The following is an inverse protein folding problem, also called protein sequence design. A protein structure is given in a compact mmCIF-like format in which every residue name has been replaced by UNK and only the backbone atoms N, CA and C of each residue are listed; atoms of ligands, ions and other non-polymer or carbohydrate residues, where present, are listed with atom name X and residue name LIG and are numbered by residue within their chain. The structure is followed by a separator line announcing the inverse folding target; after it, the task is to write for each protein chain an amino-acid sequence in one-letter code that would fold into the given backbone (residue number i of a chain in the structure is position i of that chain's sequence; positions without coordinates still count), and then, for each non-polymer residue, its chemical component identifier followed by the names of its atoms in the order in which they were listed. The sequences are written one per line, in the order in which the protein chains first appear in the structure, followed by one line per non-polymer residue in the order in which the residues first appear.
data_IF_620295555807
#
_entry.id   IF_620295555807
#
_cell.length_a   1.000
_cell.length_b   1.000
_cell.length_c   1.000
_cell.angle_alpha   90.00
_cell.angle_beta   90.00
_cell.angle_gamma   90.00
#
_symmetry.space_group_name_H-M   'P 1'
#
loop_
_entity.id
_entity.type
_entity.pdbx_description
1 polymer ?
#
# COMPACT_ATOMS: atom_id res chain seq x y z
N UNK A 1 24.24 17.34 18.17
CA UNK A 1 23.03 16.91 18.04
C UNK A 1 22.35 17.80 17.77
N UNK A 2 21.03 18.15 16.34
CA UNK A 2 20.66 19.49 16.39
C UNK A 2 19.09 19.05 16.95
N UNK A 3 19.33 19.93 18.18
CA UNK A 3 18.16 19.78 18.74
C UNK A 3 16.97 20.04 17.95
N UNK A 4 16.00 19.55 17.61
CA UNK A 4 14.82 20.43 16.64
C UNK A 4 13.67 20.40 18.20
N UNK A 5 12.74 21.30 17.74
CA UNK A 5 11.83 21.87 18.51
C UNK A 5 10.38 21.27 17.58
N UNK A 6 9.47 21.65 18.36
CA UNK A 6 8.08 21.96 18.19
C UNK A 6 7.61 23.27 16.77
N UNK A 7 7.91 24.13 17.88
CA UNK A 7 7.95 25.40 17.21
C UNK A 7 8.64 25.45 15.65
N UNK A 8 9.98 24.98 15.69
CA UNK A 8 11.10 24.98 14.62
C UNK A 8 10.27 24.35 13.49
N UNK A 9 9.99 23.52 13.68
CA UNK A 9 9.21 22.38 12.51
C UNK A 9 8.20 23.09 12.19
N UNK A 10 7.09 23.70 13.36
CA UNK A 10 5.66 23.88 12.68
C UNK A 10 5.93 25.32 11.85
N UNK A 11 7.34 26.12 12.26
CA UNK A 11 7.27 27.35 12.07
C UNK A 11 7.47 27.23 10.21
N UNK A 12 8.64 26.32 9.99
CA UNK A 12 9.23 26.17 8.57
C UNK A 12 7.53 25.35 7.58
N UNK A 13 6.72 24.61 7.88
CA UNK A 13 5.81 24.35 7.58
C UNK A 13 5.17 25.51 7.31
N UNK A 14 4.45 26.13 7.79
CA UNK A 14 3.62 27.52 8.11
C UNK A 14 4.24 28.44 7.18
N UNK A 15 5.32 28.46 7.13
CA UNK A 15 6.41 29.10 5.89
C UNK A 15 6.38 28.68 4.66
N UNK A 16 5.97 27.39 4.42
CA UNK A 16 5.75 26.84 3.22
C UNK A 16 6.98 26.32 2.91
N UNK A 17 7.90 25.89 3.75
CA UNK A 17 9.51 25.47 3.21
C UNK A 17 9.09 23.71 3.69
N UNK A 18 9.92 23.17 2.90
CA UNK A 18 10.08 21.80 3.11
C UNK A 18 11.26 21.58 4.51
N UNK A 19 10.62 20.43 5.53
CA UNK A 19 11.67 19.85 6.26
C UNK A 19 12.82 19.21 5.62
N UNK A 20 13.83 19.28 6.82
CA UNK A 20 14.90 18.07 6.21
C UNK A 20 14.81 16.98 6.92
N UNK A 21 14.89 15.79 6.39
CA UNK A 21 14.51 14.36 6.63
C UNK A 21 14.97 14.30 8.08
N UNK A 22 16.02 14.56 8.84
CA UNK A 22 15.96 14.69 10.23
C UNK A 22 14.76 15.59 10.56
N UNK A 23 14.83 16.82 10.42
CA UNK A 23 13.25 17.23 11.03
C UNK A 23 11.69 16.36 10.80
N UNK A 24 11.89 15.91 10.03
CA UNK A 24 10.76 14.86 9.94
C UNK A 24 10.63 13.79 10.52
N UNK A 25 12.10 12.94 10.56
CA UNK A 25 12.38 11.89 11.14
C UNK A 25 11.92 12.50 13.09
N UNK A 26 12.41 13.33 13.41
CA UNK A 26 12.28 14.09 14.60
C UNK A 26 10.90 13.85 14.83
N UNK A 27 10.23 15.06 14.29
CA UNK A 27 8.57 15.12 14.89
C UNK A 27 7.65 14.28 14.74
N UNK A 28 8.40 12.92 13.86
CA UNK A 28 7.95 11.66 13.92
C UNK A 28 8.06 10.76 14.80
N UNK A 29 9.24 10.63 15.49
CA UNK A 29 9.80 10.36 16.80
C UNK A 29 8.88 10.83 17.97
N UNK A 30 8.96 11.94 18.04
CA UNK A 30 8.21 12.54 19.26
C UNK A 30 6.91 12.07 19.09
N UNK A 31 5.85 11.95 17.88
CA UNK A 31 4.71 11.76 18.23
C UNK A 31 4.71 10.13 18.21
N UNK A 32 5.61 8.89 17.85
CA UNK A 32 5.55 7.95 18.30
C UNK A 32 6.09 7.13 19.37
N UNK A 33 6.67 8.52 20.28
CA UNK A 33 6.77 8.03 21.46
C UNK A 33 5.75 8.50 22.53
N UNK A 34 4.84 9.26 22.05
CA UNK A 34 3.84 9.76 22.68
C UNK A 34 4.29 10.71 23.50
N UNK A 35 5.64 11.68 23.17
CA UNK A 35 5.23 13.04 23.44
C UNK A 35 5.34 14.43 23.11
N UNK A 36 4.57 14.15 21.56
CA UNK A 36 3.38 15.13 21.39
C UNK A 36 1.96 14.83 21.79
N UNK A 37 1.76 16.50 21.86
CA UNK A 37 -0.06 16.76 22.26
C UNK A 37 -0.58 16.65 21.26
N UNK A 38 -2.08 16.40 21.02
CA UNK A 38 -2.77 16.50 20.07
C UNK A 38 -2.75 18.07 19.17
N UNK A 39 -2.45 18.53 19.81
CA UNK A 39 -2.26 19.87 19.19
C UNK A 39 -1.37 20.13 18.48
N UNK A 40 -0.03 19.57 18.58
CA UNK A 40 0.99 19.34 18.15
C UNK A 40 1.06 18.74 16.62
N UNK A 41 0.51 17.46 17.22
CA UNK A 41 -0.06 16.32 15.91
C UNK A 41 -0.88 16.83 14.69
N UNK A 42 -2.07 17.39 15.46
CA UNK A 42 -2.54 18.02 14.21
C UNK A 42 -2.03 18.71 13.49
N UNK A 43 -1.61 20.41 14.12
CA UNK A 43 -0.83 21.14 13.17
C UNK A 43 -0.04 20.92 12.24
N UNK A 44 1.06 19.45 13.09
CA UNK A 44 1.82 18.95 11.89
C UNK A 44 1.29 18.41 11.14
N UNK A 45 0.39 17.30 11.02
CA UNK A 45 -0.37 16.81 9.89
C UNK A 45 -0.98 17.51 8.77
N UNK A 46 -1.47 18.73 9.43
CA UNK A 46 -2.34 19.55 8.89
C UNK A 46 -1.35 20.90 7.97
N UNK A 47 0.31 20.93 8.76
CA UNK A 47 0.45 21.99 7.99
C UNK A 47 1.36 20.96 7.23
N UNK A 48 2.14 20.25 7.04
CA UNK A 48 2.72 19.02 5.99
C UNK A 48 1.85 18.94 5.20
N UNK A 49 0.45 18.35 5.57
CA UNK A 49 -0.13 18.22 3.90
C UNK A 49 -0.65 19.36 3.23
N UNK A 50 -1.51 20.70 4.07
CA UNK A 50 -1.62 21.85 3.14
C UNK A 50 -0.25 22.03 2.02
N UNK A 51 1.20 22.34 2.63
CA UNK A 51 2.21 22.05 1.97
C UNK A 51 2.58 21.46 0.82
N UNK A 52 1.78 20.13 0.95
CA UNK A 52 2.79 19.28 0.16
C UNK A 52 3.83 18.48 0.94
N UNK A 53 4.02 16.98 0.82
CA UNK A 53 4.92 16.12 1.35
C UNK A 53 5.99 16.41 -0.27
N UNK A 54 7.32 16.40 0.27
CA UNK A 54 8.43 15.91 -0.15
C UNK A 54 8.68 14.50 0.14
N UNK A 55 9.77 14.08 -0.80
CA UNK A 55 10.34 12.67 -0.63
C UNK A 55 11.32 12.13 0.45
N UNK A 56 11.92 13.49 0.73
CA UNK A 56 12.87 13.61 1.83
C UNK A 56 12.31 13.51 3.36
N UNK A 57 10.88 14.13 3.45
CA UNK A 57 9.49 14.21 4.64
C UNK A 57 9.14 12.69 4.50
N UNK A 58 8.94 12.21 3.46
CA UNK A 58 8.50 10.73 3.55
C UNK A 58 9.18 9.93 4.09
N UNK A 59 10.63 9.80 3.37
CA UNK A 59 11.65 8.72 3.53
C UNK A 59 11.76 9.10 5.97
N UNK A 60 11.72 10.26 6.19
CA UNK A 60 12.18 10.14 7.38
C UNK A 60 11.16 9.78 8.38
N UNK A 61 9.20 9.96 7.81
CA UNK A 61 8.09 9.64 8.33
C UNK A 61 8.22 8.03 8.54
N UNK A 62 8.98 7.19 7.19
CA UNK A 62 8.55 5.72 7.15
C UNK A 62 10.07 5.61 7.73
N UNK A 63 11.17 5.70 7.66
CA UNK A 63 12.15 5.18 9.15
C UNK A 63 12.08 4.87 10.00
N UNK A 64 10.98 6.00 10.87
CA UNK A 64 10.99 6.18 12.09
C UNK A 64 9.38 5.27 12.26
N UNK A 65 8.63 5.01 11.41
CA UNK A 65 8.04 4.26 11.49
C UNK A 65 7.77 2.20 11.50
N UNK A 66 9.12 2.09 10.63
CA UNK A 66 9.73 1.03 10.43
C UNK A 66 11.13 0.43 11.81
N UNK A 67 11.14 1.95 12.50
CA UNK A 67 12.22 1.72 13.58
C UNK A 67 11.00 1.52 14.72
N UNK A 68 10.40 1.56 14.88
CA UNK A 68 8.96 1.15 15.76
C UNK A 68 8.42 0.36 15.07
N UNK A 69 8.57 -0.30 14.45
CA UNK A 69 7.58 -1.46 13.98
C UNK A 69 8.02 -2.60 14.79
N UNK A 70 7.28 -3.54 14.91
CA UNK A 70 7.55 -5.20 15.72
C UNK A 70 8.08 -5.92 14.34
N UNK A 71 9.44 -6.04 14.45
CA UNK A 71 10.25 -6.63 13.54
C UNK A 71 9.66 -8.51 13.75
N UNK A 72 10.29 -8.55 12.31
CA UNK A 72 9.55 -10.30 12.14
C UNK A 72 10.85 -11.00 11.39
N UNK A 73 11.22 -12.36 12.04
CA UNK A 73 11.89 -13.00 10.98
C UNK A 73 12.14 -13.92 10.03
N UNK A 74 10.88 -12.88 8.96
CA UNK A 74 10.68 -13.89 7.38
C UNK A 74 11.51 -13.76 6.73
N UNK A 75 12.42 -12.86 6.78
CA UNK A 75 13.32 -12.41 5.64
C UNK A 75 12.63 -11.25 5.02
N UNK A 76 12.99 -10.50 3.24
CA UNK A 76 12.43 -9.75 2.92
C UNK A 76 11.68 -10.54 1.51
N UNK A 77 12.27 -11.72 0.91
CA UNK A 77 11.85 -12.08 -0.08
C UNK A 77 10.89 -12.61 -0.42
N UNK A 78 10.35 -11.28 -0.95
CA UNK A 78 8.36 -11.47 -0.81
C UNK A 78 7.63 -10.20 -1.73
N UNK A 79 6.77 -10.36 -2.31
CA UNK A 79 6.01 -9.46 -2.58
C UNK A 79 5.10 -8.28 -1.95
N UNK A 80 4.77 -7.25 -1.83
CA UNK A 80 3.34 -6.91 -0.87
C UNK A 80 2.63 -6.21 -1.96
N UNK A 81 1.10 -6.86 -1.93
CA UNK A 81 0.61 -6.04 -3.19
C UNK A 81 -0.64 -5.42 -1.99
N UNK A 82 -0.67 -4.17 -2.28
CA UNK A 82 -1.22 -2.94 -1.67
C UNK A 82 -1.45 -1.88 -2.11
N UNK A 83 -2.88 -0.93 -1.33
CA UNK A 83 -3.13 0.24 -1.75
C UNK A 83 -3.23 1.04 -0.80
N UNK A 84 -3.31 2.93 -1.10
CA UNK A 84 -3.50 3.79 -0.21
C UNK A 84 -5.08 3.68 0.30
N UNK A 85 -5.69 2.97 0.02
CA UNK A 85 -7.25 3.29 0.09
C UNK A 85 -7.37 4.39 -0.20
N UNK A 86 -8.54 5.11 -0.06
CA UNK A 86 -9.24 6.56 0.06
C UNK A 86 -9.67 7.10 -1.57
N UNK A 87 -9.51 6.16 -2.46
CA UNK A 87 -10.33 6.30 -3.50
C UNK A 87 -11.99 6.48 -3.92
N UNK A 88 -12.33 6.19 -2.24
CA UNK A 88 -13.91 6.10 -2.00
C UNK A 88 -14.50 5.41 -2.75
N UNK A 89 -14.25 4.56 -3.60
CA UNK A 89 -15.28 3.71 -4.85
C UNK A 89 -15.86 2.61 -3.78
N UNK A 90 -15.21 1.79 -3.37
CA UNK A 90 -15.20 0.65 -2.41
C UNK A 90 -15.96 -0.74 -3.62
N UNK A 91 -14.85 -0.86 -4.50
CA UNK A 91 -14.62 -2.19 -4.97
C UNK A 91 -14.69 -3.51 -4.33
N UNK A 92 -14.87 -4.48 -4.54
CA UNK A 92 -14.42 -5.79 -4.02
C UNK A 92 -12.78 -5.48 -3.33
N UNK A 93 -12.11 -6.39 -2.55
CA UNK A 93 -10.71 -5.99 -1.90
C UNK A 93 -9.76 -6.64 -2.74
N UNK A 94 -9.61 -6.40 -4.35
CA UNK A 94 -8.80 -6.75 -5.30
C UNK A 94 -7.88 -6.92 -4.71
N UNK A 95 -6.58 -6.22 -4.26
CA UNK A 95 -5.28 -6.25 -3.48
C UNK A 95 -5.08 -7.62 -2.74
N UNK A 96 -5.88 -8.41 -2.20
CA UNK A 96 -6.51 -9.05 -1.12
C UNK A 96 -6.50 -10.32 -2.25
N UNK A 97 -7.76 -10.29 -2.60
CA UNK A 97 -7.91 -11.47 -3.88
C UNK A 97 -6.27 -11.99 -4.71
N UNK A 98 -5.64 -10.64 -4.84
CA UNK A 98 -4.43 -10.76 -6.22
C UNK A 98 -3.31 -10.80 -5.28
N UNK A 99 -3.10 -10.82 -4.26
CA UNK A 99 -2.06 -11.81 -3.35
C UNK A 99 -2.61 -13.28 -3.12
N UNK A 100 -3.66 -13.88 -3.15
CA UNK A 100 -3.68 -15.17 -2.82
C UNK A 100 -3.37 -15.33 -4.06
N UNK A 101 -4.18 -14.90 -5.17
CA UNK A 101 -3.84 -15.56 -6.21
C UNK A 101 -1.98 -15.46 -7.07
N UNK A 102 -1.48 -14.66 -6.31
CA UNK A 102 0.48 -14.42 -6.51
C UNK A 102 1.16 -15.23 -6.11
N UNK A 103 0.61 -15.98 -4.68
CA UNK A 103 1.07 -16.93 -3.92
C UNK A 103 0.39 -18.03 -4.53
N UNK A 104 -0.42 -18.34 -5.07
CA UNK A 104 -1.07 -19.67 -5.38
C UNK A 104 0.26 -19.63 -6.88
N UNK A 105 0.19 -18.44 -7.76
CA UNK A 105 1.18 -18.36 -8.43
C UNK A 105 2.56 -19.31 -8.44
N UNK A 106 3.27 -19.24 -6.54
CA UNK A 106 4.66 -19.61 -6.39
C UNK A 106 4.93 -18.36 -5.94
N UNK A 107 4.65 -17.36 -5.92
CA UNK A 107 5.32 -16.03 -5.62
C UNK A 107 5.05 -15.75 -4.06
N UNK A 108 6.39 -15.82 -2.91
CA UNK A 108 5.71 -15.67 -1.77
C UNK A 108 5.38 -14.08 -1.61
N UNK A 109 4.54 -14.37 -0.48
CA UNK A 109 3.55 -12.69 -0.19
C UNK A 109 3.91 -12.39 1.22
N UNK A 110 4.17 -11.52 1.83
CA UNK A 110 3.98 -11.00 2.64
C UNK A 110 2.94 -8.79 2.63
N UNK A 111 1.93 -9.43 2.46
CA UNK A 111 1.02 -8.50 2.67
C UNK A 111 0.74 -7.70 3.42
N UNK A 112 1.18 -6.25 3.49
CA UNK A 112 0.21 -5.18 4.58
C UNK A 112 -0.84 -5.11 4.50
N UNK A 113 -1.58 -4.77 5.78
CA UNK A 113 -3.10 -4.12 5.91
C UNK A 113 -3.45 -3.63 6.99
N UNK A 114 -4.86 -2.89 6.70
CA UNK A 114 -5.30 -2.38 8.30
C UNK A 114 -6.64 -2.53 7.94
N UNK A 115 -7.85 -2.33 9.43
CA UNK A 115 -8.51 -1.88 8.66
C UNK A 115 -8.92 -0.69 8.21
N UNK A 116 -10.18 -0.43 7.94
CA UNK A 116 -10.66 0.69 6.57
C UNK A 116 -11.22 1.89 7.58
N UNK A 117 -10.47 2.94 6.74
CA UNK A 117 -10.53 4.24 7.82
C UNK A 117 -11.97 4.72 7.23
N UNK A 118 -12.23 4.87 5.75
CA UNK A 118 -13.32 5.27 5.31
C UNK A 118 -14.79 4.45 5.58
N UNK A 119 -14.76 3.26 5.81
CA UNK A 119 -15.73 3.07 6.32
C UNK A 119 -17.01 1.54 5.19
N UNK A 120 -15.36 1.82 4.34
CA UNK A 120 -16.31 0.60 3.46
C UNK A 120 -15.00 -0.55 3.76
N UNK A 121 -15.03 -1.51 3.30
CA UNK A 121 -14.59 -3.07 3.57
C UNK A 121 -13.10 -2.95 3.44
N UNK A 122 -12.36 -2.98 4.36
CA UNK A 122 -11.10 -3.03 4.22
C UNK A 122 -10.67 -4.60 4.26
N UNK A 123 -9.48 -4.47 3.90
CA UNK A 123 -8.48 -5.95 3.29
C UNK A 123 -8.97 -6.73 5.06
N UNK A 124 -8.74 -6.27 5.90
CA UNK A 124 -8.41 -7.38 7.51
C UNK A 124 -10.00 -7.60 7.86
N UNK A 125 -10.79 -7.19 7.22
CA UNK A 125 -12.12 -7.69 7.84
C UNK A 125 -12.64 -8.88 6.97
N UNK A 126 -12.26 -8.67 5.37
CA UNK A 126 -12.91 -9.25 4.45
C UNK A 126 -11.81 -10.78 4.69
N UNK A 127 -10.67 -10.94 5.52
CA UNK A 127 -9.48 -11.95 5.76
C UNK A 127 -10.70 -12.48 6.72
N UNK A 128 -10.71 -11.48 7.98
CA UNK A 128 -11.41 -12.41 8.92
C UNK A 128 -12.46 -13.24 9.05
N UNK A 129 -13.37 -12.62 8.05
CA UNK A 129 -14.92 -13.45 7.27
C UNK A 129 -14.12 -14.47 6.26
N UNK A 130 -13.22 -14.59 5.73
CA UNK A 130 -12.28 -16.00 5.43
C UNK A 130 -11.95 -16.96 6.62
N UNK A 131 -11.70 -16.63 7.62
CA UNK A 131 -11.42 -17.04 8.84
C UNK A 131 -9.45 -17.14 8.98
N UNK A 132 -9.48 -16.30 8.68
CA UNK A 132 -7.68 -15.40 8.78
C UNK A 132 -7.78 -15.07 9.80
N UNK A 133 -6.98 -15.45 11.28
CA UNK A 133 -6.40 -14.78 12.32
C UNK A 133 -5.35 -13.56 12.69
N UNK A 134 -5.83 -12.49 12.78
CA UNK A 134 -5.17 -11.30 13.01
C UNK A 134 -4.58 -10.77 14.18
N UNK A 135 -5.34 -11.71 14.87
CA UNK A 135 -4.22 -11.74 16.60
C UNK A 135 -3.36 -12.97 17.06
N UNK A 136 -2.38 -12.88 15.78
CA UNK A 136 -1.69 -13.99 15.82
C UNK A 136 -0.10 -13.55 16.23
N UNK A 137 0.78 -13.66 16.84
CA UNK A 137 1.92 -13.01 17.26
C UNK A 137 2.89 -13.04 16.17
N UNK A 138 3.76 -11.94 16.57
CA UNK A 138 4.90 -12.18 15.31
C UNK A 138 5.52 -13.59 14.77
N UNK A 139 5.75 -14.32 15.80
CA UNK A 139 6.16 -15.44 15.78
C UNK A 139 5.45 -16.85 14.71
N UNK A 140 4.26 -16.29 15.41
CA UNK A 140 3.51 -17.12 13.85
C UNK A 140 3.20 -16.96 12.93
N UNK A 141 3.47 -15.39 12.88
CA UNK A 141 2.82 -15.14 11.60
C UNK A 141 3.99 -15.54 10.46
N UNK A 142 4.98 -15.43 10.74
CA UNK A 142 5.96 -15.66 10.57
C UNK A 142 6.41 -17.57 10.11
N UNK A 143 6.23 -17.76 11.19
CA UNK A 143 5.66 -19.74 10.74
C UNK A 143 5.11 -19.65 9.64
N UNK A 144 3.67 -19.06 9.54
CA UNK A 144 2.53 -19.16 8.68
C UNK A 144 3.07 -19.09 7.15
N UNK A 145 4.14 -18.04 6.76
CA UNK A 145 4.50 -17.50 5.89
C UNK A 145 5.70 -18.25 5.48
N UNK A 146 6.10 -18.79 6.79
CA UNK A 146 7.29 -19.78 6.08
C UNK A 146 6.74 -21.95 5.85
N UNK A 147 5.43 -22.21 6.08
CA UNK A 147 5.10 -22.69 5.88
C UNK A 147 3.79 -22.81 4.08
N UNK A 148 3.34 -21.37 4.07
CA UNK A 148 2.47 -21.43 3.14
C UNK A 148 2.87 -20.15 1.82
N UNK A 149 4.02 -19.95 2.61
CA UNK A 149 4.56 -19.19 1.32
C UNK A 149 3.51 -17.57 1.16
N UNK A 150 2.81 -17.33 2.17
CA UNK A 150 1.75 -15.90 2.14
C UNK A 150 1.44 -16.28 3.37
N UNK A 151 1.62 -14.78 4.15
CA UNK A 151 0.65 -14.16 5.48
C UNK A 151 0.51 -12.86 5.23
N UNK A 152 -0.32 -12.05 6.15
CA UNK A 152 -1.01 -10.93 6.63
C UNK A 152 -0.34 -10.01 7.59
N UNK A 153 0.22 -8.92 7.45
CA UNK A 153 0.82 -8.18 8.89
C UNK A 153 -0.39 -7.49 9.06
N UNK A 154 -1.42 -7.30 9.88
CA UNK A 154 -2.23 -6.72 10.53
C UNK A 154 -1.60 -5.29 11.08
N UNK A 155 -1.34 -4.02 10.51
CA UNK A 155 -1.03 -2.49 10.95
C UNK A 155 -1.09 -2.44 12.41
N UNK A 156 -2.00 -2.67 13.38
CA UNK A 156 -2.27 -2.19 14.27
C UNK A 156 -1.69 -2.93 15.43
N UNK A 157 -1.04 -4.24 15.64
CA UNK A 157 -0.05 -4.98 15.49
C UNK A 157 1.26 -5.01 15.70
N UNK A 158 1.40 -4.52 14.27
CA UNK A 158 3.08 -4.07 13.87
C UNK A 158 3.65 -2.71 13.91
N UNK A 159 2.97 -2.13 14.02
CA UNK A 159 2.84 -0.83 14.43
C UNK A 159 2.25 -0.02 15.60
N UNK A 160 2.33 -0.70 16.62
CA UNK A 160 1.93 -0.31 18.22
C UNK A 160 1.81 1.26 18.18
N UNK A 161 3.06 1.57 18.02
CA UNK A 161 3.26 3.28 18.49
C UNK A 161 2.12 4.01 17.52
N UNK A 162 1.80 3.79 16.66
CA UNK A 162 0.46 4.21 15.77
C UNK A 162 -0.67 4.87 16.66
N UNK A 163 -0.63 4.26 17.43
CA UNK A 163 -2.08 4.67 18.92
C UNK A 163 -1.80 5.90 19.29
N UNK A 164 -0.82 6.35 19.17
CA UNK A 164 -0.64 7.57 19.90
C UNK A 164 -1.16 8.79 18.87
N UNK A 165 -0.90 8.56 17.44
CA UNK A 165 -1.11 9.53 16.78
C UNK A 165 -3.02 9.04 16.08
N UNK A 166 -3.37 8.45 16.42
CA UNK A 166 -5.32 7.54 16.12
C UNK A 166 -5.83 9.02 16.63
N UNK A 167 -5.80 9.09 17.67
CA UNK A 167 -6.85 10.19 18.33
C UNK A 167 -6.91 11.32 17.34
N UNK A 168 -5.64 12.31 16.69
CA UNK A 168 -5.70 13.16 16.45
C UNK A 168 -6.22 12.86 15.15
N UNK A 169 -5.67 11.80 14.06
CA UNK A 169 -6.32 11.45 13.03
C UNK A 169 -7.69 11.79 13.15
N UNK A 170 -8.49 10.48 14.25
CA UNK A 170 -9.83 10.57 14.35
C UNK A 170 -10.86 12.25 14.57
N UNK A 171 -10.19 12.61 15.61
CA UNK A 171 -10.38 14.28 15.29
C UNK A 171 -10.58 15.49 14.04
N UNK A 172 -9.39 14.97 13.72
CA UNK A 172 -9.48 15.81 12.16
C UNK A 172 -10.50 15.19 11.39
N UNK A 173 -10.64 13.91 10.77
CA UNK A 173 -11.51 13.63 10.03
C UNK A 173 -11.03 13.95 8.28
N UNK A 174 -9.90 14.28 8.44
CA UNK A 174 -9.73 14.92 7.32
C UNK A 174 -8.62 13.20 6.57
N UNK A 175 -8.17 13.28 4.97
CA UNK A 175 -6.92 12.32 4.67
C UNK A 175 -5.26 13.66 5.03
N UNK A 176 -4.83 12.76 5.21
CA UNK A 176 -3.46 13.65 6.12
C UNK A 176 -2.12 12.49 5.35
N UNK A 177 -1.09 12.91 5.37
CA UNK A 177 -0.02 12.16 5.41
C UNK A 177 0.25 10.73 5.46
N UNK A 178 -0.64 10.78 7.00
CA UNK A 178 -0.80 9.14 7.66
C UNK A 178 -1.60 8.25 6.64
N UNK A 179 -2.40 9.01 5.66
CA UNK A 179 -3.74 8.11 4.83
C UNK A 179 -2.51 7.36 3.89
N UNK A 180 -1.35 7.57 3.31
CA UNK A 180 -0.63 6.56 2.31
C UNK A 180 0.74 6.40 2.69
N UNK A 181 1.09 6.53 4.23
CA UNK A 181 2.43 5.98 4.89
C UNK A 181 2.29 4.65 4.66
N UNK A 182 1.09 3.69 5.26
CA UNK A 182 1.06 2.68 5.63
C UNK A 182 1.24 1.44 4.39
N UNK A 183 1.46 1.78 2.89
CA UNK A 183 1.93 0.74 2.00
C UNK A 183 3.70 0.99 1.94
N UNK A 184 4.15 1.80 2.47
CA UNK A 184 5.46 2.19 2.47
C UNK A 184 6.38 1.23 4.16
N UNK A 185 5.27 1.38 4.71
CA UNK A 185 6.08 0.75 6.63
C UNK A 185 5.78 -0.62 6.53
N UNK A 186 5.79 -1.39 5.42
CA UNK A 186 5.68 -3.05 5.66
C UNK A 186 6.79 -3.45 6.53
N UNK A 187 6.46 -4.06 7.80
CA UNK A 187 8.15 -4.44 9.16
C UNK A 187 9.00 -5.53 7.93
N UNK A 188 8.27 -6.26 6.98
CA UNK A 188 9.29 -7.17 6.33
C UNK A 188 9.96 -6.73 5.18
N UNK A 189 9.85 -5.30 5.05
CA UNK A 189 10.70 -4.58 4.11
C UNK A 189 10.47 -5.54 2.73
N UNK A 190 9.58 -6.09 1.81
CA UNK A 190 9.82 -7.14 0.77
C UNK A 190 10.31 -6.53 -0.20
N UNK A 191 11.27 -6.74 -0.86
CA UNK A 191 11.94 -6.43 -2.04
C UNK A 191 11.47 -5.83 -3.49
N UNK A 192 9.82 -6.58 -3.40
CA UNK A 192 9.09 -6.10 -4.44
C UNK A 192 7.81 -5.57 -3.63
N UNK A 193 7.23 -4.24 -4.23
CA UNK A 193 5.91 -3.93 -4.39
C UNK A 193 4.97 -3.32 -5.23
N UNK A 194 3.60 -3.85 -5.19
CA UNK A 194 2.96 -3.81 -6.36
C UNK A 194 2.00 -2.78 -5.17
N UNK A 195 1.98 -1.31 -5.64
CA UNK A 195 1.50 0.33 -5.28
C UNK A 195 0.42 0.66 -5.99
N UNK A 196 -0.48 0.44 -5.39
CA UNK A 196 -2.00 1.44 -5.56
C UNK A 196 -1.84 2.61 -5.35
N UNK A 197 -1.87 3.64 -5.46
CA UNK A 197 -2.43 4.79 -5.09
C UNK A 197 -3.53 6.04 -5.48
N UNK A 198 -4.70 5.89 -4.78
CA UNK A 198 -5.71 7.63 -5.32
C UNK A 198 -5.64 8.51 -5.79
N UNK A 199 -3.90 8.93 -5.30
CA UNK A 199 -3.75 10.32 -5.12
C UNK A 199 -2.81 10.80 -6.49
N UNK A 200 -3.44 11.16 -7.45
CA UNK A 200 -1.73 11.24 -8.47
C UNK A 200 -0.85 12.41 -8.25
N UNK A 201 -1.09 13.41 -7.74
CA UNK A 201 0.02 14.16 -6.88
C UNK A 201 1.07 12.96 -5.79
N UNK A 202 0.23 12.35 -4.74
CA UNK A 202 1.09 11.24 -4.12
C UNK A 202 1.76 9.79 -4.79
N UNK A 203 1.58 9.42 -6.18
CA UNK A 203 1.83 8.46 -6.61
C UNK A 203 3.21 8.97 -7.03
N UNK A 204 3.96 9.89 -7.86
CA UNK A 204 5.11 9.66 -8.13
C UNK A 204 6.23 9.85 -6.32
N UNK A 205 5.73 10.63 -5.26
CA UNK A 205 6.31 10.46 -4.02
C UNK A 205 6.39 9.02 -3.74
N UNK A 206 5.53 8.43 -3.38
CA UNK A 206 5.43 7.12 -3.37
C UNK A 206 6.55 6.30 -4.21
N UNK A 207 7.04 6.12 -5.18
CA UNK A 207 7.60 6.10 -6.24
C UNK A 207 8.78 6.26 -6.08
N UNK A 208 8.95 7.74 -5.69
CA UNK A 208 10.23 8.31 -5.46
C UNK A 208 10.98 7.42 -4.13
N UNK A 209 9.88 7.56 -3.00
CA UNK A 209 10.58 6.95 -1.66
C UNK A 209 11.24 5.49 -1.87
N UNK A 210 9.97 4.76 -2.53
CA UNK A 210 10.40 3.03 -2.58
C UNK A 210 12.12 3.37 -3.37
N UNK A 211 12.32 3.65 -4.20
CA UNK A 211 13.76 4.30 -5.22
C UNK A 211 14.66 4.96 -4.22
N UNK A 212 14.73 5.74 -3.28
CA UNK A 212 15.60 6.04 -2.52
C UNK A 212 15.76 4.80 -1.44
N UNK A 213 14.98 4.17 -1.25
CA UNK A 213 14.99 2.47 -0.54
C UNK A 213 15.90 1.16 -1.15
N UNK A 214 16.06 1.55 -2.72
CA UNK A 214 16.41 0.55 -2.98
C UNK A 214 15.46 -0.71 -3.51
N UNK A 215 14.17 -0.57 -3.07
CA UNK A 215 13.14 -1.30 -3.62
C UNK A 215 13.14 -2.10 -4.78
N UNK A 216 12.35 -2.65 -5.37
CA UNK A 216 11.70 -2.74 -6.95
C UNK A 216 10.00 -2.50 -6.73
N UNK A 217 9.13 -2.20 -7.64
CA UNK A 217 8.07 -1.92 -7.61
C UNK A 217 7.71 -1.72 -8.69
N UNK A 218 6.39 -1.69 -8.90
CA UNK A 218 5.52 -0.74 -9.48
C UNK A 218 4.57 0.19 -8.81
N UNK A 219 4.26 1.22 -8.79
CA UNK A 219 3.24 1.78 -8.47
C UNK A 219 2.65 2.64 -9.21
N UNK A 220 0.89 1.94 -9.42
CA UNK A 220 -0.07 2.65 -10.68
C UNK A 220 -1.03 3.13 -9.80
N UNK A 221 -1.71 3.78 -10.82
CA UNK A 221 -2.99 4.41 -10.37
C UNK A 221 -4.04 4.34 -11.84
N UNK A 222 -5.37 4.15 -11.38
CA UNK A 222 -5.86 4.07 -12.51
C UNK A 222 -6.72 5.84 -12.90
N UNK A 223 -6.84 5.97 -14.14
CA UNK A 223 -7.13 7.85 -14.13
C UNK A 223 -8.46 7.90 -14.05
N UNK A 224 -9.33 7.26 -13.69
CA UNK A 224 -10.29 7.10 -13.35
C UNK A 224 -10.65 7.60 -11.41
N UNK A 225 -9.17 7.28 -10.81
CA UNK A 225 -9.29 7.42 -9.08
C UNK A 225 -9.05 6.21 -8.63
N UNK A 226 -9.14 5.21 -9.24
CA UNK A 226 -8.55 3.79 -8.07
C UNK A 226 -7.65 3.92 -8.19
N UNK A 227 -7.17 3.07 -7.00
CA UNK A 227 -6.06 2.60 -6.50
C UNK A 227 -5.37 1.36 -6.49
N UNK A 228 -5.88 0.54 -7.73
CA UNK A 228 -6.24 -0.50 -7.85
C UNK A 228 -5.95 -0.34 -10.29
N UNK A 229 -4.74 -1.52 -10.02
CA UNK A 229 -4.35 -1.14 -11.47
C UNK A 229 -5.48 -1.99 -12.39
N UNK A 230 -6.11 -1.05 -13.57
CA UNK A 230 -7.76 -1.46 -13.37
C UNK A 230 -8.11 -1.42 -15.02
N UNK A 231 -9.03 -1.88 -15.04
CA UNK A 231 -9.80 -2.59 -16.09
C UNK A 231 -11.36 -1.74 -16.72
N UNK A 232 -11.28 -0.50 -15.88
CA UNK A 232 -12.51 0.75 -16.03
C UNK A 232 -11.93 1.82 -16.67
N UNK A 233 -10.60 2.07 -16.62
CA UNK A 233 -9.59 3.35 -17.26
C UNK A 233 -8.32 3.09 -17.45
N UNK A 234 -7.53 3.89 -18.07
CA UNK A 234 -6.09 3.79 -18.41
C UNK A 234 -5.71 3.92 -17.01
N UNK A 235 -4.15 3.24 -17.02
CA UNK A 235 -3.57 3.37 -15.76
C UNK A 235 -2.28 4.32 -16.10
N UNK A 236 -1.49 4.98 -15.36
CA UNK A 236 -0.67 5.52 -14.78
C UNK A 236 0.13 4.56 -14.04
N UNK A 237 1.62 4.20 -14.65
CA UNK A 237 2.31 3.71 -14.32
C UNK A 237 4.04 4.05 -13.59
N UNK A 238 4.56 4.15 -12.42
CA UNK A 238 5.62 4.25 -12.18
C UNK A 238 6.55 2.88 -11.76
N UNK A 239 7.86 2.45 -12.89
CA UNK A 239 8.03 1.33 -12.31
C UNK A 239 9.64 2.08 -11.31
N UNK A 240 9.88 0.87 -10.31
CA UNK A 240 10.85 1.70 -9.70
C UNK A 240 11.69 0.12 -9.88
N UNK A 241 13.29 0.42 -10.83
CA UNK A 241 14.34 -0.34 -10.42
C UNK A 241 15.67 0.08 -10.13
N UNK A 242 16.57 -0.51 -9.27
CA UNK A 242 18.02 -0.32 -9.11
C UNK A 242 17.62 1.41 -8.95
N UNK A 243 17.03 1.89 -8.45
CA UNK A 243 16.40 3.33 -7.61
C UNK A 243 16.38 4.36 -8.77
N UNK A 244 16.02 3.29 -10.09
CA UNK A 244 15.86 4.86 -11.00
C UNK A 244 13.81 4.46 -11.48
N UNK A 245 13.51 5.52 -11.84
CA UNK A 245 11.94 5.26 -12.18
C UNK A 245 12.04 5.77 -13.71
N UNK A 246 10.76 4.83 -14.02
CA UNK A 246 10.25 4.86 -15.52
C UNK A 246 8.97 4.79 -15.55
N UNK A 247 8.35 5.39 -16.32
CA UNK A 247 6.71 6.06 -16.29
C UNK A 247 6.08 5.44 -17.94
N UNK A 248 5.23 4.77 -18.04
CA UNK A 248 4.36 3.95 -18.71
C UNK A 248 2.41 4.30 -18.59
N UNK A 249 1.93 4.60 -19.34
CA UNK A 249 0.78 4.44 -19.68
C UNK A 249 0.35 3.01 -19.70
N UNK A 250 -1.13 2.33 -19.23
CA UNK A 250 -1.37 1.27 -19.93
C UNK A 250 -2.69 0.66 -19.48
N UNK A 251 -3.03 0.27 -20.85
CA UNK A 251 -4.58 0.06 -21.06
C UNK A 251 -4.52 -1.39 -20.77
N UNK A 252 -5.68 -1.99 -20.08
CA UNK A 252 -5.91 -3.42 -19.98
C UNK A 252 -6.48 -4.26 -21.78
N UNK A 253 -6.69 -3.08 -22.34
CA UNK A 253 -7.18 -3.81 -23.49
C UNK A 253 -5.89 -4.09 -24.37
N UNK A 254 -4.65 -3.70 -23.93
CA UNK A 254 -3.29 -4.22 -24.72
C UNK A 254 -3.04 -5.54 -24.52
N UNK A 255 -3.96 -6.26 -23.50
CA UNK A 255 -3.35 -7.77 -23.44
C UNK A 255 -4.67 -8.44 -23.28
N UNK A 256 -5.97 -8.16 -24.02
CA UNK A 256 -7.30 -8.36 -24.30
C UNK A 256 -8.36 -8.41 -23.37
N UNK A 257 -8.08 -7.69 -22.38
CA UNK A 257 -9.03 -7.77 -21.37
C UNK A 257 -10.08 -6.27 -21.33
N UNK A 258 -11.14 -6.50 -21.81
CA UNK A 258 -12.43 -5.62 -21.82
C UNK A 258 -12.43 -4.42 -21.11
N UNK A 259 -12.94 -2.86 -21.48
CA UNK A 259 -13.33 -2.05 -20.35
C UNK A 259 -14.31 -2.96 -19.53
N UNK A 260 -14.60 -2.90 -18.33
CA UNK A 260 -16.10 -2.78 -17.57
C UNK A 260 -16.53 -1.31 -17.18
N UNK A 261 -17.76 -0.95 -16.63
CA UNK A 261 -18.11 -0.72 -15.95
C UNK A 261 -17.50 -0.46 -14.49
N UNK A 262 -17.14 0.25 -13.87
CA UNK A 262 -17.10 0.65 -12.07
C UNK A 262 -17.83 -0.34 -11.60
N UNK A 263 -19.03 -0.06 -11.53
CA UNK A 263 -20.38 -0.67 -11.38
C UNK A 263 -20.01 -2.23 -10.89
N UNK A 264 -19.46 -2.82 -12.15
CA UNK A 264 -18.88 -4.57 -12.19
C UNK A 264 -18.09 -4.59 -11.11
N UNK A 265 -17.49 -3.63 -10.29
CA UNK A 265 -16.27 -3.88 -9.34
C UNK A 265 -16.81 -3.72 -7.90
N UNK A 266 -17.88 -2.84 -7.84
CA UNK A 266 -17.87 -2.92 -6.57
C UNK A 266 -18.05 -3.63 -5.46
N UNK A 267 -18.03 -3.93 -4.42
CA UNK A 267 -18.17 -4.76 -2.97
C UNK A 267 -19.12 -4.32 -2.44
N UNK A 268 -19.30 -4.99 -1.16
CA UNK A 268 -20.54 -4.48 0.23
C UNK A 268 -19.82 -4.63 1.40
N UNK A 269 -20.32 -4.77 1.98
CA UNK A 269 -19.31 -5.60 3.75
C UNK A 269 -18.73 -6.76 3.22
N UNK A 270 -18.33 -6.48 4.78
CA UNK A 270 -16.81 -7.78 5.03
C UNK A 270 -17.62 -9.24 4.42
N UNK A 271 -18.69 -9.56 4.95
CA UNK A 271 -19.07 -10.91 4.54
C UNK A 271 -19.24 -11.23 3.14
N UNK A 272 -19.95 -10.20 2.35
CA UNK A 272 -20.25 -9.97 0.94
C UNK A 272 -18.99 -9.91 0.12
N UNK A 273 -17.94 -9.25 0.74
CA UNK A 273 -16.47 -9.35 -0.14
C UNK A 273 -16.00 -10.82 0.01
N UNK A 274 -16.08 -11.28 1.23
CA UNK A 274 -15.01 -12.89 1.70
C UNK A 274 -16.02 -13.57 0.36
N UNK A 275 -17.76 -13.80 0.37
CA UNK A 275 -18.49 -14.47 -0.52
C UNK A 275 -17.86 -14.23 -1.91
N UNK A 276 -17.83 -13.08 -2.53
CA UNK A 276 -17.32 -12.64 -3.58
C UNK A 276 -15.38 -13.88 -3.99
N UNK A 277 -14.98 -13.52 -2.81
CA UNK A 277 -13.79 -14.01 -3.04
C UNK A 277 -13.69 -15.67 -3.04
N UNK A 278 -14.39 -16.36 -1.84
CA UNK A 278 -14.91 -17.48 -2.10
C UNK A 278 -15.28 -18.22 -3.49
N UNK A 279 -16.15 -17.43 -4.22
CA UNK A 279 -16.73 -18.22 -5.31
C UNK A 279 -15.77 -17.86 -6.41
N UNK A 280 -15.03 -16.68 -6.45
CA UNK A 280 -13.63 -16.30 -7.34
C UNK A 280 -13.03 -17.24 -7.10
N UNK A 281 -12.51 -18.26 -6.20
CA UNK A 281 -11.43 -18.83 -5.60
C UNK A 281 -11.82 -20.35 -6.39
N UNK A 282 -13.25 -20.41 -6.00
CA UNK A 282 -13.94 -21.72 -6.69
C UNK A 282 -14.41 -22.27 -7.89
N UNK A 283 -14.17 -21.03 -8.81
CA UNK A 283 -14.48 -21.32 -10.19
C UNK A 283 -16.08 -21.13 -10.34
N UNK A 284 -16.88 -20.31 -9.53
CA UNK A 284 -18.15 -20.22 -9.51
C UNK A 284 -18.27 -19.23 -10.18
N UNK A 285 -19.59 -19.50 -11.36
CA UNK A 285 -19.94 -18.44 -11.81
C UNK A 285 -20.93 -17.77 -11.26
N UNK A 286 -20.71 -16.03 -11.66
CA UNK A 286 -22.08 -15.32 -10.78
C UNK A 286 -21.48 -13.82 -11.32
N UNK A 287 -22.60 -13.02 -11.16
CA UNK A 287 -22.93 -11.33 -11.50
C UNK A 287 -21.66 -11.04 -11.78
N UNK A 288 -20.60 -10.51 -12.65
CA UNK A 288 -19.73 -9.84 -12.68
C UNK A 288 -18.46 -10.48 -12.36
N UNK A 289 -18.40 -12.26 -12.08
CA UNK A 289 -17.25 -12.87 -11.82
C UNK A 289 -16.17 -12.41 -12.91
N UNK A 290 -16.38 -12.38 -14.16
CA UNK A 290 -14.96 -12.58 -14.97
C UNK A 290 -14.77 -10.81 -15.15
N UNK A 291 -15.46 -9.95 -14.78
CA UNK A 291 -14.72 -8.73 -14.81
C UNK A 291 -13.93 -8.58 -13.27
N UNK A 292 -14.79 -9.03 -12.15
CA UNK A 292 -13.69 -9.33 -11.06
C UNK A 292 -12.39 -9.88 -11.05
N UNK A 293 -12.56 -11.21 -12.07
CA UNK A 293 -11.81 -12.19 -12.30
C UNK A 293 -10.61 -11.14 -12.57
N UNK A 294 -11.01 -10.76 -13.81
CA UNK A 294 -9.90 -9.96 -15.10
C UNK A 294 -9.20 -8.97 -13.86
N UNK A 295 -9.66 -8.42 -13.27
CA UNK A 295 -9.09 -6.97 -12.60
C UNK A 295 -8.08 -7.97 -11.40
N UNK A 296 -8.62 -8.62 -10.43
CA UNK A 296 -7.69 -9.36 -9.46
C UNK A 296 -6.78 -10.44 -10.76
N UNK A 297 -6.30 -10.51 -11.83
CA UNK A 297 -5.58 -11.60 -12.25
C UNK A 297 -4.68 -10.19 -13.40
N UNK A 298 -5.12 -8.84 -13.51
CA UNK A 298 -4.14 -7.64 -13.74
C UNK A 298 -3.05 -7.50 -12.51
N UNK A 299 -4.38 -7.32 -10.62
CA UNK A 299 -3.65 -6.82 -10.20
C UNK A 299 -2.19 -7.97 -9.08
N UNK A 300 -2.58 -9.11 -9.73
CA UNK A 300 -1.34 -10.04 -9.65
C UNK A 300 -0.32 -10.62 -10.39
N UNK A 301 -0.54 -9.94 -11.98
CA UNK A 301 -0.05 -10.21 -12.88
C UNK A 301 1.30 -8.99 -12.68
N UNK A 302 0.67 -7.29 -12.39
CA UNK A 302 1.48 -5.94 -11.56
C UNK A 302 2.27 -6.48 -10.86
N UNK A 303 1.88 -7.19 -9.62
CA UNK A 303 2.55 -8.14 -8.63
C UNK A 303 3.64 -8.99 -8.91
N UNK A 304 3.07 -9.89 -9.52
CA UNK A 304 4.20 -11.12 -10.03
C UNK A 304 5.55 -10.26 -11.07
N UNK A 305 4.63 -9.41 -11.75
CA UNK A 305 5.98 -8.54 -12.52
C UNK A 305 6.96 -7.90 -11.28
N UNK A 306 6.84 -6.93 -10.87
CA UNK A 306 7.30 -6.66 -9.80
C UNK A 306 8.09 -7.61 -9.29
N UNK A 307 7.84 -8.76 -8.41
CA UNK A 307 8.81 -9.38 -8.13
C UNK A 307 9.82 -9.95 -9.08
N UNK A 308 9.61 -10.15 -10.24
CA UNK A 308 10.26 -11.11 -11.43
C UNK A 308 11.60 -9.56 -11.69
N UNK A 309 11.07 -8.71 -11.90
CA UNK A 309 11.79 -7.06 -12.19
C UNK A 309 12.95 -7.65 -10.87
N UNK A 310 12.50 -7.70 -9.17
CA UNK A 310 13.50 -7.90 -8.19
C UNK A 310 14.75 -8.74 -8.70
N UNK A 311 13.74 -9.90 -8.88
CA UNK A 311 14.87 -11.03 -9.30
C UNK A 311 15.86 -11.21 -10.51
N UNK A 312 15.41 -10.68 -11.26
CA UNK A 312 16.43 -10.24 -12.34
C UNK A 312 15.65 -8.69 -13.43
N UNK A 313 16.62 -7.86 -13.08
CA UNK A 313 16.67 -6.69 -13.48
C UNK A 313 16.63 -6.81 -15.28
N UNK A 314 16.84 -7.53 -15.82
CA UNK A 314 16.60 -7.33 -17.47
C UNK A 314 15.58 -7.33 -17.91
N UNK A 315 14.34 -8.17 -17.14
CA UNK A 315 12.79 -8.26 -16.93
C UNK A 315 12.36 -6.83 -17.57
N UNK A 316 13.40 -5.55 -17.27
CA UNK A 316 12.60 -4.06 -17.86
C UNK A 316 12.83 -4.41 -19.21
N UNK A 317 13.72 -5.18 -19.79
CA UNK A 317 13.95 -5.03 -21.42
C UNK A 317 12.70 -5.21 -22.10
N UNK A 318 12.03 -6.34 -21.53
CA UNK A 318 10.29 -6.66 -22.02
C UNK A 318 9.36 -5.41 -21.78
N UNK A 319 8.92 -5.29 -22.39
CA UNK A 319 7.25 -4.33 -22.52
C UNK A 319 6.85 -4.37 -21.58
N UNK A 320 6.79 -3.47 -20.99
CA UNK A 320 5.08 -3.68 -19.85
C UNK A 320 3.79 -4.52 -19.61
N UNK A 321 3.05 -4.37 -21.07
CA UNK A 321 2.15 -5.19 -20.94
C UNK A 321 2.24 -6.56 -21.90
N UNK A 322 3.77 -7.30 -22.32
CA UNK A 322 4.05 -8.57 -22.79
C UNK A 322 4.13 -9.20 -21.58
N UNK A 323 4.86 -8.23 -19.88
CA UNK A 323 4.89 -8.50 -18.75
C UNK A 323 4.00 -8.94 -18.00
N UNK A 324 2.55 -7.99 -18.24
CA UNK A 324 1.66 -8.20 -17.91
C UNK A 324 0.32 -9.17 -18.50
N UNK A 325 0.89 -9.65 -19.03
CA UNK A 325 0.20 -10.52 -20.37
C UNK A 325 -0.02 -12.35 -19.75
N UNK A 326 0.99 -13.02 -18.34
CA UNK A 326 1.14 -13.89 -17.99
C UNK A 326 0.63 -14.23 -17.49
#
# INVERSE_FOLDING_TARGET
MTNFSWPEVLSVLVGGHNLTQGQASWAMSEIMHGRASLAQMGAFMMALRSKRETVQELTGLVDVMLDNAVKLETGSDALDIVGTGGDLVGTVNISSMASIVAAAAGVPVLKHGSRSASGKTGSSEMLEELGIRLDLSPSQVAQVFAKEGITFFFAPVFHPAMRHVAPARKELGVPTTFNFLGPLANPAQPIATALGVADAEIAPLMAAELATRGRTAIVFRSNDGLDELSTTSDNAIWQVSKGAIETFTFDAREIGIERVSVDALLGGDARHNAQIAKKLFSGEEFQNSKAISDIVCLNAAVGITAYDLAKDSKESETEINQRLSV
#
